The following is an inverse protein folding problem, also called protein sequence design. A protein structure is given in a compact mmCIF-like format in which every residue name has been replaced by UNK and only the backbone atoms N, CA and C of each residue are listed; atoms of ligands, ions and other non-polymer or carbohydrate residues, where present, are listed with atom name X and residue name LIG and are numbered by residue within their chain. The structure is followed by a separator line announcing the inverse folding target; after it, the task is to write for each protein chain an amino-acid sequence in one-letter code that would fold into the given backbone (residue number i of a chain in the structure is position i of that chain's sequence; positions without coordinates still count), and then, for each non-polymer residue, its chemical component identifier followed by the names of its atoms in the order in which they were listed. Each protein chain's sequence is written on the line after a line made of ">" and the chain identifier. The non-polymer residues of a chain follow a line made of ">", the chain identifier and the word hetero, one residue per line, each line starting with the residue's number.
data_IF_597598036495
#
_entry.id   IF_597598036495
#
_cell.length_a   1.000
_cell.length_b   1.000
_cell.length_c   1.000
_cell.angle_alpha   90.00
_cell.angle_beta   90.00
_cell.angle_gamma   90.00
#
_symmetry.space_group_name_H-M   'P 1'
#
loop_
_entity.id
_entity.type
_entity.pdbx_description
1 polymer ?
#
# COMPACT_ATOMS: atom_id res chain seq x y z
N UNK A 1 11.69 -7.93 8.21
CA UNK A 1 11.12 -6.65 8.13
C UNK A 1 11.36 -5.99 6.62
N UNK A 2 12.87 -5.65 6.72
CA UNK A 2 13.96 -5.35 5.56
C UNK A 2 13.17 -5.70 4.19
N UNK A 3 12.78 -6.95 3.90
CA UNK A 3 12.37 -7.81 2.71
C UNK A 3 11.11 -7.03 2.95
N UNK A 4 10.10 -6.68 3.41
CA UNK A 4 8.84 -6.46 3.47
C UNK A 4 8.61 -5.33 2.88
N UNK A 5 9.99 -4.41 3.37
CA UNK A 5 9.55 -3.06 2.90
C UNK A 5 10.30 -2.81 1.68
N UNK A 6 11.50 -3.50 1.46
CA UNK A 6 12.20 -3.24 0.29
C UNK A 6 11.40 -3.93 -1.10
N UNK A 7 10.62 -5.11 -0.82
CA UNK A 7 10.07 -5.45 -1.93
C UNK A 7 8.64 -4.36 -2.04
N UNK A 8 7.91 -4.16 -1.39
CA UNK A 8 7.06 -2.77 -1.48
C UNK A 8 7.52 -1.85 -2.11
N UNK A 9 8.38 -0.67 -1.67
CA UNK A 9 9.61 -0.44 -2.13
C UNK A 9 10.06 -0.41 -3.85
N UNK A 10 10.57 -1.65 -3.60
CA UNK A 10 11.11 -1.89 -5.39
C UNK A 10 9.94 -1.95 -5.86
N UNK A 11 8.70 -2.72 -5.64
CA UNK A 11 7.64 -2.81 -6.21
C UNK A 11 7.00 -1.45 -6.77
N UNK A 12 6.68 -0.45 -5.69
CA UNK A 12 5.58 0.93 -5.98
C UNK A 12 6.98 1.55 -6.74
N UNK A 13 8.04 1.86 -6.34
CA UNK A 13 9.34 2.07 -7.17
C UNK A 13 9.86 1.85 -8.97
N UNK A 14 9.31 0.82 -8.79
CA UNK A 14 9.77 0.31 -10.35
C UNK A 14 8.07 0.54 -11.47
N UNK A 15 6.81 -0.25 -10.82
CA UNK A 15 5.50 -0.36 -11.42
C UNK A 15 4.72 1.00 -11.85
N UNK A 16 5.03 2.35 -10.97
CA UNK A 16 4.48 3.23 -11.21
C UNK A 16 5.56 3.84 -12.03
N UNK A 17 6.11 3.56 -11.86
CA UNK A 17 7.26 4.63 -13.77
C UNK A 17 7.22 3.88 -14.85
N UNK A 18 7.08 2.95 -14.69
CA UNK A 18 6.93 1.65 -15.73
C UNK A 18 5.75 2.04 -16.45
N UNK A 19 4.43 1.98 -15.47
CA UNK A 19 3.05 2.33 -16.08
C UNK A 19 3.17 3.69 -16.74
N UNK A 20 4.01 4.53 -15.99
CA UNK A 20 3.94 5.94 -16.45
C UNK A 20 4.76 6.27 -17.62
N UNK A 21 5.74 5.38 -18.38
CA UNK A 21 6.61 5.29 -19.08
C UNK A 21 5.65 4.65 -20.05
N UNK A 22 4.94 3.65 -20.10
CA UNK A 22 3.65 2.62 -20.72
C UNK A 22 2.56 3.54 -21.64
N UNK A 23 1.73 4.40 -20.60
CA UNK A 23 0.82 5.51 -21.19
C UNK A 23 1.20 6.78 -21.42
N UNK A 24 2.56 6.74 -21.84
CA UNK A 24 3.20 7.94 -22.42
C UNK A 24 2.86 7.91 -24.12
N UNK A 25 2.51 6.18 -24.60
CA UNK A 25 3.01 5.68 -25.94
C UNK A 25 0.81 5.20 -26.04
N UNK A 26 0.69 5.27 -24.97
CA UNK A 26 -0.89 4.50 -24.79
C UNK A 26 -1.43 6.24 -24.68
N UNK A 27 -2.69 6.74 -25.06
CA UNK A 27 -3.38 7.89 -25.06
C UNK A 27 -4.58 7.84 -23.96
N UNK A 28 -4.26 7.38 -23.12
CA UNK A 28 -4.91 6.56 -21.59
C UNK A 28 -4.26 7.83 -20.76
N UNK A 29 -5.50 8.43 -20.10
CA UNK A 29 -4.86 8.93 -18.72
C UNK A 29 -4.23 8.20 -17.83
N UNK A 30 -3.32 8.71 -17.55
CA UNK A 30 -3.17 7.56 -15.94
C UNK A 30 -3.29 7.81 -14.64
N UNK A 31 -4.08 6.92 -14.57
CA UNK A 31 -4.86 6.30 -13.25
C UNK A 31 -4.20 5.36 -12.48
N UNK A 32 -3.54 5.80 -11.31
CA UNK A 32 -2.88 4.69 -10.49
C UNK A 32 -4.14 3.86 -9.97
N UNK A 33 -5.02 3.53 -9.98
CA UNK A 33 -6.11 2.18 -9.79
C UNK A 33 -6.25 2.21 -8.62
N UNK A 34 -5.92 3.69 -7.72
CA UNK A 34 -6.03 3.81 -6.47
C UNK A 34 -7.72 4.62 -6.30
N UNK A 35 -9.08 4.12 -5.63
CA UNK A 35 -9.90 4.80 -5.59
C UNK A 35 -9.81 5.95 -3.65
N UNK A 36 -10.32 6.09 -3.79
CA UNK A 36 -10.37 7.19 -2.06
C UNK A 36 -10.37 6.48 -1.16
N UNK A 37 -10.80 5.44 -0.87
CA UNK A 37 -10.99 4.74 0.33
C UNK A 37 -9.30 3.88 0.14
N UNK A 38 -8.79 2.98 -0.58
CA UNK A 38 -7.72 2.37 -1.22
C UNK A 38 -6.65 3.40 -0.51
N UNK A 39 -6.91 4.76 -1.20
CA UNK A 39 -5.53 5.65 -0.97
C UNK A 39 -5.50 6.10 0.60
N UNK A 40 -6.78 6.14 1.65
CA UNK A 40 -6.97 6.06 2.79
C UNK A 40 -6.41 4.88 3.43
N UNK A 41 -6.66 4.09 3.05
CA UNK A 41 -6.26 2.78 3.88
C UNK A 41 -4.73 2.05 3.60
N UNK A 42 -4.14 2.83 2.32
CA UNK A 42 -2.60 3.23 1.99
C UNK A 42 -1.78 3.67 2.92
N UNK A 43 -2.76 5.00 3.23
CA UNK A 43 -1.73 6.31 4.23
C UNK A 43 -1.92 5.69 5.32
N UNK A 44 -2.87 5.13 5.75
CA UNK A 44 -3.33 4.61 7.24
C UNK A 44 -2.10 3.64 7.47
N UNK A 45 -1.94 2.23 6.03
CA UNK A 45 -0.77 1.29 6.51
C UNK A 45 0.65 2.06 6.12
N UNK A 46 0.48 2.63 5.64
CA UNK A 46 2.30 3.80 6.33
C UNK A 46 2.32 4.03 7.15
N UNK A 47 1.25 5.03 8.13
CA UNK A 47 1.50 5.69 9.21
C UNK A 47 1.69 4.52 10.41
N UNK A 48 0.92 3.62 10.40
CA UNK A 48 1.03 2.39 11.40
C UNK A 48 2.38 1.71 11.19
N UNK A 49 2.63 1.24 9.73
CA UNK A 49 4.20 0.47 9.40
C UNK A 49 5.19 1.40 10.67
N UNK A 50 5.22 2.80 10.15
CA UNK A 50 5.91 3.56 10.49
C UNK A 50 6.15 4.01 11.97
N UNK A 51 4.90 4.03 12.80
CA UNK A 51 4.54 3.93 14.53
C UNK A 51 4.49 2.73 15.04
N UNK A 52 4.91 1.21 14.18
CA UNK A 52 5.70 0.38 14.75
C UNK A 52 6.77 -0.35 14.86
N UNK A 53 7.24 0.21 13.59
CA UNK A 53 8.55 -0.41 13.31
C UNK A 53 9.87 0.81 13.85
N UNK A 54 9.61 1.61 13.62
CA UNK A 54 10.45 2.78 13.97
C UNK A 54 11.40 2.66 15.75
N UNK A 55 10.29 2.44 16.68
CA UNK A 55 10.21 1.99 17.74
C UNK A 55 11.02 1.02 18.17
N UNK A 56 11.27 0.06 17.24
CA UNK A 56 12.20 -0.89 17.22
C UNK A 56 11.23 -2.31 18.17
N UNK A 57 10.15 -2.10 18.54
CA UNK A 57 9.17 -3.32 19.33
C UNK A 57 8.22 -3.46 18.39
N UNK A 58 8.38 -4.50 17.98
CA UNK A 58 7.46 -4.88 17.25
C UNK A 58 6.61 -6.17 18.14
N UNK A 59 5.60 -5.61 18.87
CA UNK A 59 4.61 -6.73 19.37
C UNK A 59 3.51 -7.44 18.94
N UNK A 60 2.74 -8.78 19.22
CA UNK A 60 1.58 -9.18 18.78
C UNK A 60 0.48 -8.48 18.58
N UNK A 61 0.34 -7.19 19.42
CA UNK A 61 -1.05 -6.29 19.14
C UNK A 61 -0.74 -5.41 17.89
N UNK A 62 0.65 -4.95 18.06
CA UNK A 62 0.59 -3.97 17.02
C UNK A 62 0.80 -5.08 15.36
N UNK A 63 1.05 -6.59 15.35
CA UNK A 63 0.68 -7.21 14.74
C UNK A 63 -0.87 -7.15 13.72
N UNK A 64 -1.74 -7.45 14.72
CA UNK A 64 -2.87 -7.27 14.64
C UNK A 64 -3.70 -6.38 14.39
N UNK A 65 -2.95 -5.21 14.79
CA UNK A 65 -3.75 -3.92 14.20
C UNK A 65 -3.21 -3.93 12.39
N UNK A 66 -2.26 -4.47 11.76
CA UNK A 66 -1.55 -5.02 10.59
C UNK A 66 -2.67 -5.90 9.95
N UNK A 67 -2.87 -6.70 10.49
CA UNK A 67 -4.09 -7.58 9.87
C UNK A 67 -5.56 -6.77 9.87
N UNK A 68 -5.61 -6.24 10.49
CA UNK A 68 -7.55 -5.53 10.79
C UNK A 68 -6.94 -4.67 9.90
N UNK A 69 -5.82 -4.03 9.27
CA UNK A 69 -6.04 -3.09 8.43
C UNK A 69 -5.92 -3.80 6.61
N UNK A 70 -5.75 -5.10 7.31
CA UNK A 70 -5.34 -5.99 5.36
C UNK A 70 -6.93 -6.47 5.55
N UNK A 71 -7.37 -6.78 6.22
CA UNK A 71 -9.07 -7.33 6.25
C UNK A 71 -9.73 -6.41 5.92
N UNK A 72 -9.53 -4.97 6.71
CA UNK A 72 -10.39 -4.03 6.15
C UNK A 72 -10.07 -3.53 4.32
N UNK A 73 -8.94 -3.57 4.08
CA UNK A 73 -8.53 -3.46 2.63
C UNK A 73 -9.29 -4.40 1.64
N UNK A 74 -9.07 -6.23 2.15
CA UNK A 74 -9.76 -6.93 1.25
C UNK A 74 -11.14 -7.06 1.54
N UNK A 75 -11.73 -6.67 2.60
CA UNK A 75 -13.41 -6.28 2.32
C UNK A 75 -13.77 -5.02 1.80
N UNK A 76 -13.12 -4.18 1.56
CA UNK A 76 -13.55 -3.20 0.60
C UNK A 76 -13.37 -3.07 -0.87
N UNK A 77 -12.05 -3.70 -0.83
CA UNK A 77 -11.34 -3.99 -2.15
C UNK A 77 -12.34 -4.88 -3.02
N UNK A 78 -13.43 -5.74 -2.36
CA UNK A 78 -14.09 -6.77 -3.17
C UNK A 78 -15.53 -6.50 -2.78
N UNK A 79 -15.97 -5.34 -2.01
CA UNK A 79 -17.74 -4.58 -1.61
C UNK A 79 -17.50 -3.66 -2.39
N UNK A 80 -16.57 -2.59 -2.20
CA UNK A 80 -17.01 -1.28 -2.68
C UNK A 80 -16.16 -1.16 -4.25
N UNK A 81 -17.00 -1.29 -5.14
CA UNK A 81 -16.62 -1.53 -6.45
C UNK A 81 -16.09 -0.27 -7.33
#
# INVERSE_FOLDING_TARGET
>A
LNLAYGSSIASIGLTIPAIAVVSMWTDDTLALGLGAIEMVLFALTVVVSVLTVVPGRATRLQGEVHLVLLAAYLFLAVIAP
#
